data_IF_280104151997
#
_entry.id   IF_280104151997
#
_cell.length_a   1.000
_cell.length_b   1.000
_cell.length_c   1.000
_cell.angle_alpha   90.00
_cell.angle_beta   90.00
_cell.angle_gamma   90.00
#
_symmetry.space_group_name_H-M   'P 1'
#
loop_
_entity.id
_entity.type
_entity.pdbx_description
1 polymer ?
#
# COMPACT_ATOMS: atom_id res chain seq x y z
N UNK A 1 -22.46 -29.06 -28.22
CA UNK A 1 -22.21 -28.09 -28.85
C UNK A 1 -22.45 -26.95 -27.72
N UNK A 2 -23.82 -26.05 -28.33
CA UNK A 2 -24.17 -25.24 -27.40
C UNK A 2 -24.17 -25.32 -26.10
N UNK A 3 -24.53 -26.14 -25.53
CA UNK A 3 -25.26 -26.51 -23.64
C UNK A 3 -23.40 -26.12 -23.21
N UNK A 4 -22.20 -27.20 -23.82
CA UNK A 4 -21.08 -26.60 -22.69
C UNK A 4 -20.71 -25.29 -23.28
N UNK A 5 -20.92 -24.52 -24.31
CA UNK A 5 -20.49 -22.87 -24.29
C UNK A 5 -21.38 -21.81 -23.24
N UNK A 6 -22.66 -22.26 -22.89
CA UNK A 6 -23.59 -21.64 -21.95
C UNK A 6 -23.02 -21.89 -20.73
N UNK A 7 -22.24 -23.06 -20.34
CA UNK A 7 -21.98 -23.40 -18.80
C UNK A 7 -20.22 -22.95 -18.88
N UNK A 8 -19.63 -22.90 -20.05
CA UNK A 8 -18.09 -22.05 -20.21
C UNK A 8 -18.41 -20.26 -19.88
N UNK A 9 -19.67 -20.35 -20.44
CA UNK A 9 -20.05 -18.98 -20.40
C UNK A 9 -20.59 -18.37 -19.00
N UNK A 10 -21.06 -18.68 -18.00
CA UNK A 10 -21.67 -18.72 -16.97
C UNK A 10 -20.24 -18.81 -16.21
N UNK A 11 -19.25 -19.88 -16.27
CA UNK A 11 -17.87 -19.93 -15.61
C UNK A 11 -17.62 -18.75 -15.32
N UNK A 12 -17.16 -18.17 -16.78
CA UNK A 12 -16.79 -16.96 -16.80
C UNK A 12 -17.08 -15.76 -16.19
N UNK A 13 -18.42 -15.52 -16.37
CA UNK A 13 -18.85 -14.65 -16.42
C UNK A 13 -19.29 -14.63 -14.46
N UNK A 14 -19.63 -15.67 -13.46
CA UNK A 14 -18.98 -16.33 -12.34
C UNK A 14 -17.57 -15.78 -12.05
N UNK A 15 -16.74 -16.15 -12.44
CA UNK A 15 -15.60 -15.52 -12.23
C UNK A 15 -15.49 -14.20 -12.05
N UNK A 16 -15.89 -13.25 -12.91
CA UNK A 16 -15.10 -11.98 -13.36
C UNK A 16 -16.09 -11.69 -12.19
N UNK A 17 -17.13 -11.69 -11.85
CA UNK A 17 -18.23 -11.19 -10.67
C UNK A 17 -17.59 -11.20 -9.89
N UNK A 18 -17.32 -12.52 -9.48
CA UNK A 18 -16.59 -12.99 -8.14
C UNK A 18 -15.15 -12.58 -7.46
N UNK A 19 -14.19 -12.00 -8.89
CA UNK A 19 -12.88 -11.14 -8.81
C UNK A 19 -13.20 -10.05 -8.49
N UNK A 20 -14.31 -9.17 -9.04
CA UNK A 20 -14.56 -7.70 -8.99
C UNK A 20 -15.27 -7.86 -7.42
N UNK A 21 -16.40 -8.82 -6.96
CA UNK A 21 -17.14 -7.98 -5.79
C UNK A 21 -15.74 -8.72 -4.37
N UNK A 22 -15.10 -9.61 -4.76
CA UNK A 22 -13.50 -9.85 -3.89
C UNK A 22 -12.65 -9.05 -4.24
N UNK A 23 -12.24 -8.10 -4.85
CA UNK A 23 -11.09 -7.08 -4.88
C UNK A 23 -11.81 -6.00 -4.52
N UNK A 24 -13.20 -5.45 -4.14
CA UNK A 24 -13.78 -4.78 -3.58
C UNK A 24 -14.03 -4.80 -2.22
N UNK A 25 -14.14 -6.39 -1.27
CA UNK A 25 -14.45 -6.02 -0.34
C UNK A 25 -12.95 -6.20 0.50
N UNK A 26 -11.83 -6.88 -0.49
CA UNK A 26 -10.48 -6.69 0.24
C UNK A 26 -9.88 -5.26 -0.04
N UNK A 27 -10.67 -4.30 -0.87
CA UNK A 27 -9.75 -3.68 -0.59
C UNK A 27 -10.90 -2.34 0.38
N UNK A 28 -11.76 -2.95 1.34
CA UNK A 28 -12.55 -1.82 1.69
C UNK A 28 -13.43 -1.02 1.40
N UNK A 29 -13.83 -1.20 -0.23
CA UNK A 29 -14.51 -0.25 -1.21
C UNK A 29 -15.98 -0.60 -1.09
N UNK A 30 -16.88 -0.03 -1.47
CA UNK A 30 -18.47 -0.19 -1.82
C UNK A 30 -18.49 -1.71 -3.36
N UNK A 31 -19.11 -2.54 -3.20
CA UNK A 31 -19.00 -3.55 -4.17
C UNK A 31 -19.32 -3.17 -5.75
N UNK A 32 -20.14 -2.35 -5.84
CA UNK A 32 -20.28 -1.39 -6.84
C UNK A 32 -19.31 -0.28 -7.50
N UNK A 33 -18.33 0.08 -6.92
CA UNK A 33 -17.28 0.73 -7.18
C UNK A 33 -16.07 -0.28 -8.31
N UNK A 34 -15.64 0.87 -9.46
CA UNK A 34 -15.06 0.06 -10.47
C UNK A 34 -13.88 -0.67 -9.62
N UNK A 35 -13.37 -1.63 -9.75
CA UNK A 35 -12.40 -1.93 -8.70
C UNK A 35 -10.48 -2.02 -9.28
N UNK A 36 -10.96 -1.52 -10.78
CA UNK A 36 -9.81 -0.81 -12.02
C UNK A 36 -9.78 0.51 -11.47
N UNK A 37 -10.42 1.48 -10.94
CA UNK A 37 -11.16 2.58 -10.86
C UNK A 37 -9.50 2.99 -9.68
N UNK A 38 -8.53 3.62 -9.86
CA UNK A 38 -7.70 4.38 -8.89
C UNK A 38 -8.37 5.52 -8.48
N UNK A 39 -8.91 4.96 -6.88
CA UNK A 39 -8.85 6.32 -5.88
C UNK A 39 -8.20 6.64 -6.06
N UNK A 40 -7.46 7.63 -5.38
CA UNK A 40 -6.63 8.42 -5.43
C UNK A 40 -5.55 7.79 -4.38
N UNK A 41 -4.50 7.14 -4.76
CA UNK A 41 -3.12 7.12 -3.87
C UNK A 41 -2.77 7.66 -2.68
N UNK A 42 -3.04 9.04 -2.78
CA UNK A 42 -2.03 10.13 -1.99
C UNK A 42 -2.08 9.65 -0.72
N UNK A 43 -3.79 9.74 -0.31
CA UNK A 43 -3.69 9.52 1.86
C UNK A 43 -3.30 8.61 1.94
N UNK A 44 -2.98 7.40 1.49
CA UNK A 44 -2.21 6.31 1.59
C UNK A 44 -1.22 6.36 1.74
N UNK A 45 -0.40 6.64 0.29
CA UNK A 45 0.94 7.14 0.27
C UNK A 45 1.54 8.32 1.22
N UNK A 46 0.55 8.96 1.43
CA UNK A 46 1.32 10.31 2.25
C UNK A 46 1.62 10.22 3.84
N UNK A 47 0.43 9.09 4.28
CA UNK A 47 0.69 8.28 5.58
C UNK A 47 2.02 7.63 5.73
N UNK A 48 2.08 6.64 5.05
CA UNK A 48 3.45 5.94 4.44
C UNK A 48 4.75 7.13 4.33
N UNK A 49 4.38 7.73 3.48
CA UNK A 49 5.61 8.43 3.45
C UNK A 49 5.95 9.81 4.73
N UNK A 50 4.87 10.25 5.62
CA UNK A 50 5.18 10.53 6.59
C UNK A 50 5.72 9.72 7.53
N UNK A 51 5.32 8.73 7.85
CA UNK A 51 6.01 7.68 8.80
C UNK A 51 7.31 7.28 8.28
N UNK A 52 7.53 7.01 7.35
CA UNK A 52 8.83 6.59 6.43
C UNK A 52 9.77 8.33 6.59
N UNK A 53 9.36 9.16 6.47
CA UNK A 53 10.35 10.55 6.79
C UNK A 53 10.35 11.19 8.10
N UNK A 54 9.70 10.70 8.59
CA UNK A 54 9.73 10.41 10.62
C UNK A 54 11.01 9.76 11.61
N UNK A 55 10.90 8.45 10.51
CA UNK A 55 11.61 7.86 11.01
C UNK A 55 12.71 7.90 10.30
N UNK A 56 13.33 8.05 9.41
CA UNK A 56 14.04 8.67 8.57
C UNK A 56 14.69 9.82 9.14
N UNK A 57 14.12 10.99 10.03
CA UNK A 57 14.42 12.00 10.86
C UNK A 57 15.35 11.85 12.03
N UNK A 58 14.22 10.99 12.49
CA UNK A 58 14.72 10.38 14.00
C UNK A 58 16.22 9.79 13.98
N UNK A 59 16.44 8.84 12.97
CA UNK A 59 17.74 8.21 12.89
C UNK A 59 18.74 8.98 12.40
N UNK A 60 18.25 10.19 12.08
CA UNK A 60 19.44 11.02 11.34
C UNK A 60 19.75 11.28 12.39
N UNK A 61 18.85 12.09 13.48
CA UNK A 61 19.60 13.15 14.20
C UNK A 61 20.15 12.11 15.15
N UNK A 62 19.32 11.14 15.88
CA UNK A 62 20.56 10.39 16.95
C UNK A 62 21.87 9.91 16.17
N UNK A 63 22.21 9.71 14.39
CA UNK A 63 23.45 9.68 14.41
C UNK A 63 24.04 10.55 14.08
N UNK A 64 24.10 12.20 13.89
CA UNK A 64 24.18 13.35 14.44
C UNK A 64 24.47 13.91 15.84
N UNK A 65 23.66 12.60 16.59
CA UNK A 65 24.07 13.70 18.31
C UNK A 65 25.31 12.61 18.92
N UNK A 66 24.89 11.10 18.28
CA UNK A 66 26.39 10.05 18.09
C UNK A 66 27.66 10.40 17.78
N UNK A 67 27.41 11.27 16.84
CA UNK A 67 29.08 11.69 15.99
C UNK A 67 29.27 12.98 16.71
N UNK A 68 28.32 14.25 17.09
CA UNK A 68 28.59 15.46 18.17
C UNK A 68 29.42 14.91 19.59
N UNK A 69 28.42 13.68 20.20
CA UNK A 69 29.39 13.57 21.65
C UNK A 69 30.27 12.64 20.97
N UNK A 70 30.87 11.92 20.59
CA UNK A 70 32.40 11.02 19.27
C UNK A 70 33.25 12.59 18.81
N UNK A 71 32.37 13.88 18.55
CA UNK A 71 33.64 14.67 18.32
C UNK A 71 33.65 15.64 19.51
N UNK A 72 33.18 16.00 20.60
CA UNK A 72 33.39 16.63 21.60
C UNK A 72 34.06 15.54 22.40
N UNK A 73 34.08 14.53 23.06
CA UNK A 73 34.83 13.63 23.42
C UNK A 73 36.14 13.19 23.13
N UNK A 74 36.27 13.79 21.47
CA UNK A 74 37.75 13.62 21.04
C UNK A 74 38.66 14.69 21.40
N UNK A 75 37.77 16.02 21.58
CA UNK A 75 38.32 17.23 21.26
C UNK A 75 38.92 17.44 23.20
N UNK A 76 38.18 16.76 23.89
CA UNK A 76 38.53 17.01 25.50
C UNK A 76 39.99 16.26 25.67
N UNK A 77 40.50 15.19 24.52
CA UNK A 77 41.41 14.70 25.17
C UNK A 77 43.07 15.52 24.67
#
# INVERSE_FOLDING_TARGET
>A
MAKIKVWLFGLIIGVLLGLWGGVNIGKGRALYANPFAETPLPERLKDVGRDALRESGEALERTGETLKDKADSASER
#
